data_IF_862739751973
#
_entry.id   IF_862739751973
#
_cell.length_a   1.000
_cell.length_b   1.000
_cell.length_c   1.000
_cell.angle_alpha   90.00
_cell.angle_beta   90.00
_cell.angle_gamma   90.00
#
_symmetry.space_group_name_H-M   'P 1'
#
loop_
_entity.id
_entity.type
_entity.pdbx_description
1 polymer ?
#
# COMPACT_ATOMS: atom_id res chain seq x y z
N UNK A 1 7.46 -45.44 -55.27
CA UNK A 1 8.78 -44.50 -55.37
C UNK A 1 7.64 -43.60 -54.14
N UNK A 2 7.34 -43.54 -52.85
CA UNK A 2 7.37 -42.04 -51.99
C UNK A 2 7.46 -41.20 -52.77
N UNK A 3 6.91 -40.03 -52.56
CA UNK A 3 7.40 -38.87 -52.35
C UNK A 3 6.99 -37.93 -51.34
N UNK A 4 7.86 -37.41 -50.38
CA UNK A 4 7.51 -37.07 -49.22
C UNK A 4 7.35 -35.24 -49.99
N UNK A 5 6.26 -34.48 -49.65
CA UNK A 5 6.54 -33.14 -49.37
C UNK A 5 6.80 -32.33 -48.22
N UNK A 6 7.43 -32.20 -47.81
CA UNK A 6 8.02 -31.52 -46.37
C UNK A 6 7.00 -29.83 -46.60
N UNK A 7 6.76 -29.86 -45.49
CA UNK A 7 5.82 -28.34 -45.63
C UNK A 7 6.50 -27.56 -44.71
N UNK A 8 7.40 -26.23 -45.63
CA UNK A 8 8.42 -25.19 -44.56
C UNK A 8 7.40 -24.32 -43.97
N UNK A 9 7.26 -24.54 -42.38
CA UNK A 9 6.44 -23.06 -41.85
C UNK A 9 7.23 -22.09 -41.66
N UNK A 10 7.56 -20.97 -42.05
CA UNK A 10 8.16 -19.21 -41.33
C UNK A 10 7.56 -18.90 -40.36
N UNK A 11 7.78 -18.82 -39.18
CA UNK A 11 7.81 -18.07 -38.15
C UNK A 11 8.07 -16.82 -38.36
N UNK A 12 7.30 -15.69 -38.44
CA UNK A 12 7.44 -14.39 -38.15
C UNK A 12 7.49 -13.90 -36.86
N UNK A 13 8.35 -13.35 -36.40
CA UNK A 13 8.05 -12.82 -35.07
C UNK A 13 7.78 -11.11 -35.17
N UNK A 14 7.02 -11.01 -34.45
CA UNK A 14 6.39 -9.59 -34.50
C UNK A 14 7.64 -9.02 -33.63
N UNK A 15 8.07 -8.29 -33.63
CA UNK A 15 8.94 -6.81 -33.11
C UNK A 15 7.62 -5.67 -32.42
N UNK A 16 7.61 -5.85 -31.61
CA UNK A 16 6.24 -4.61 -31.61
C UNK A 16 7.15 -3.53 -30.71
N UNK A 17 7.36 -2.04 -30.96
CA UNK A 17 8.01 -0.65 -31.06
C UNK A 17 7.25 -0.31 -29.90
N UNK A 18 8.57 -0.34 -28.88
CA UNK A 18 7.81 0.10 -27.44
C UNK A 18 7.95 2.16 -27.70
N UNK A 19 6.34 2.48 -27.61
CA UNK A 19 6.25 3.68 -28.15
C UNK A 19 6.22 4.39 -26.69
N UNK A 20 6.92 5.35 -26.48
CA UNK A 20 7.13 6.56 -25.47
C UNK A 20 6.28 7.30 -25.44
N UNK A 21 5.45 7.80 -24.29
CA UNK A 21 5.24 8.88 -24.04
C UNK A 21 5.39 9.94 -24.14
N UNK A 22 4.94 11.35 -25.14
CA UNK A 22 5.57 12.53 -25.16
C UNK A 22 5.11 13.27 -23.95
N UNK A 23 6.18 15.05 -23.78
CA UNK A 23 6.46 15.44 -23.04
C UNK A 23 5.15 15.80 -22.23
N UNK A 24 4.48 15.76 -21.07
CA UNK A 24 3.54 15.80 -20.40
C UNK A 24 2.28 15.12 -20.78
N UNK A 25 2.88 14.00 -21.41
CA UNK A 25 1.54 12.81 -21.97
C UNK A 25 1.30 12.08 -21.29
N UNK A 26 0.47 11.20 -20.99
CA UNK A 26 0.01 10.35 -20.23
C UNK A 26 0.94 8.99 -20.32
N UNK A 27 1.48 8.33 -19.37
CA UNK A 27 2.60 7.83 -18.98
C UNK A 27 2.23 6.54 -18.22
N UNK A 28 0.86 6.30 -17.53
CA UNK A 28 0.05 5.21 -16.65
C UNK A 28 -0.83 5.77 -16.49
N UNK A 29 -1.47 4.90 -15.24
CA UNK A 29 -3.11 5.38 -14.78
C UNK A 29 -3.75 3.94 -14.92
N UNK A 30 -4.58 3.47 -14.44
CA UNK A 30 -5.53 2.48 -14.44
C UNK A 30 -5.86 2.30 -15.73
N UNK A 31 -6.46 1.47 -16.47
CA UNK A 31 -6.69 1.27 -17.91
C UNK A 31 -6.13 1.79 -19.17
N UNK A 32 -4.78 2.55 -18.45
CA UNK A 32 -4.37 3.47 -19.90
C UNK A 32 -3.47 1.85 -20.99
N UNK A 33 -3.63 1.67 -21.64
CA UNK A 33 -3.10 1.21 -22.46
C UNK A 33 -1.89 1.37 -23.49
N UNK A 34 -1.68 3.04 -23.11
CA UNK A 34 -0.39 3.74 -24.27
C UNK A 34 0.63 3.51 -23.67
N UNK A 35 1.71 4.25 -24.12
CA UNK A 35 2.99 3.98 -23.44
C UNK A 35 3.31 4.78 -22.08
N UNK A 36 4.24 3.71 -21.19
CA UNK A 36 4.21 3.43 -19.91
C UNK A 36 5.63 3.94 -19.84
N UNK A 37 6.02 4.25 -20.87
CA UNK A 37 7.71 5.13 -20.57
C UNK A 37 7.78 6.54 -21.29
N UNK A 38 8.13 7.08 -20.50
CA UNK A 38 8.38 9.35 -21.36
C UNK A 38 9.55 8.89 -21.80
N UNK A 39 9.69 10.07 -22.30
CA UNK A 39 10.70 10.60 -23.67
C UNK A 39 11.73 10.38 -22.75
N UNK A 40 12.93 10.40 -23.33
CA UNK A 40 14.10 10.41 -22.76
C UNK A 40 14.90 11.91 -21.70
N UNK A 41 14.78 11.83 -20.70
CA UNK A 41 14.77 12.97 -19.71
C UNK A 41 14.14 13.31 -19.30
N UNK A 42 12.80 12.78 -19.21
CA UNK A 42 11.38 12.85 -18.93
C UNK A 42 10.93 11.37 -17.91
N UNK A 43 10.03 11.99 -16.38
CA UNK A 43 9.76 10.77 -15.72
C UNK A 43 8.51 10.86 -15.71
N UNK A 44 7.78 9.50 -15.63
CA UNK A 44 6.50 8.93 -15.76
C UNK A 44 5.99 9.17 -14.15
N UNK A 45 4.92 10.63 -13.72
CA UNK A 45 5.07 10.57 -12.34
C UNK A 45 3.54 10.16 -12.23
N UNK A 46 3.23 9.71 -11.03
CA UNK A 46 2.11 9.20 -10.61
C UNK A 46 1.14 10.73 -10.17
N UNK A 47 0.48 11.27 -10.71
CA UNK A 47 -0.70 12.17 -10.68
C UNK A 47 -1.67 11.39 -9.81
N UNK A 48 -2.26 10.91 -10.54
CA UNK A 48 -3.48 9.82 -9.75
C UNK A 48 -3.90 9.00 -9.90
N UNK A 49 -4.55 7.68 -9.54
CA UNK A 49 -5.07 6.70 -10.07
C UNK A 49 -4.95 6.30 -11.32
N UNK A 50 -5.52 7.05 -12.22
CA UNK A 50 -5.92 6.60 -13.36
C UNK A 50 -5.26 7.88 -14.30
N UNK A 51 -4.20 8.33 -14.30
CA UNK A 51 -3.30 8.85 -14.32
C UNK A 51 -1.79 9.46 -14.23
N UNK A 52 -0.99 8.93 -14.76
CA UNK A 52 0.58 9.64 -14.66
C UNK A 52 1.42 10.02 -16.02
N UNK A 53 1.99 11.11 -15.48
CA UNK A 53 2.65 12.13 -16.17
C UNK A 53 3.73 12.36 -17.00
N UNK A 54 3.62 12.37 -17.67
CA UNK A 54 5.55 12.83 -18.24
C UNK A 54 5.82 13.94 -17.73
N UNK A 55 6.53 14.09 -16.98
CA UNK A 55 7.28 15.54 -16.23
C UNK A 55 8.59 15.69 -16.40
N UNK A 56 9.38 16.98 -16.35
CA UNK A 56 10.49 17.23 -16.24
C UNK A 56 10.88 17.50 -15.01
N UNK A 57 11.93 16.74 -14.27
CA UNK A 57 12.38 16.63 -12.43
C UNK A 57 11.98 15.68 -11.79
N UNK A 58 11.23 14.74 -12.18
CA UNK A 58 11.66 13.68 -10.72
C UNK A 58 12.92 12.90 -11.31
N UNK A 59 13.65 12.85 -9.89
CA UNK A 59 15.14 12.51 -9.80
C UNK A 59 15.68 11.75 -11.05
N UNK A 60 16.46 13.08 -11.41
CA UNK A 60 17.16 12.72 -12.60
C UNK A 60 18.62 12.13 -11.92
N UNK A 61 18.84 10.88 -12.11
CA UNK A 61 20.05 10.43 -11.95
C UNK A 61 21.10 10.81 -12.96
N UNK A 62 21.52 12.08 -13.06
CA UNK A 62 23.31 12.92 -13.38
C UNK A 62 24.07 11.31 -12.76
N UNK A 63 24.54 10.93 -14.01
CA UNK A 63 25.49 9.76 -14.04
C UNK A 63 26.45 10.65 -13.75
N UNK A 64 27.29 10.37 -12.40
CA UNK A 64 28.25 10.79 -12.17
C UNK A 64 28.82 9.80 -11.52
N UNK A 65 30.12 9.21 -12.46
CA UNK A 65 31.13 7.83 -12.47
C UNK A 65 31.75 8.39 -10.69
N UNK A 66 31.81 7.56 -10.05
CA UNK A 66 32.36 7.50 -8.72
C UNK A 66 33.45 6.34 -8.85
N UNK A 67 34.95 6.52 -8.84
CA UNK A 67 35.91 5.98 -8.45
C UNK A 67 35.84 5.71 -6.96
N UNK A 68 36.17 4.38 -5.76
CA UNK A 68 35.96 4.31 -4.63
C UNK A 68 37.47 4.18 -3.89
N UNK A 69 37.39 4.76 -3.12
CA UNK A 69 38.72 5.14 -1.85
C UNK A 69 38.30 5.44 -0.72
N UNK A 70 38.27 4.82 -0.04
CA UNK A 70 38.88 4.31 1.67
C UNK A 70 38.41 5.43 2.66
N UNK A 71 37.76 5.07 3.42
CA UNK A 71 37.58 5.59 4.72
C UNK A 71 37.82 5.21 5.96
N UNK A 72 38.95 6.04 6.50
CA UNK A 72 39.35 5.71 8.25
C UNK A 72 38.54 6.17 9.38
N UNK A 73 39.05 5.20 10.52
CA UNK A 73 37.69 5.74 11.66
C UNK A 73 38.47 6.52 12.52
N UNK A 74 37.97 7.69 13.13
CA UNK A 74 38.44 8.30 14.24
C UNK A 74 37.22 8.26 15.68
N UNK A 75 37.52 7.91 16.39
CA UNK A 75 37.26 7.27 17.79
C UNK A 75 36.89 8.80 18.40
N UNK A 76 35.94 8.87 19.66
CA UNK A 76 35.76 9.32 20.95
C UNK A 76 35.00 10.10 21.58
N UNK A 77 34.24 9.96 22.46
CA UNK A 77 33.49 11.11 23.71
C UNK A 77 32.45 12.03 23.58
N UNK A 78 31.58 12.17 23.79
CA UNK A 78 31.37 12.11 25.42
C UNK A 78 29.79 12.73 25.49
N UNK A 79 28.80 12.29 26.88
CA UNK A 79 28.34 12.56 27.98
C UNK A 79 27.27 13.95 27.96
N UNK A 80 26.17 14.03 28.08
CA UNK A 80 25.02 14.40 29.10
C UNK A 80 24.11 14.68 29.29
N UNK A 81 23.42 14.22 30.60
CA UNK A 81 22.07 14.26 31.00
C UNK A 81 21.35 15.31 31.34
N UNK A 82 19.99 15.80 30.68
CA UNK A 82 19.05 16.49 31.35
C UNK A 82 18.15 16.44 30.83
N UNK A 83 16.76 16.15 32.13
CA UNK A 83 15.62 16.04 31.98
C UNK A 83 14.82 17.09 33.57
N UNK A 84 13.73 17.37 34.25
CA UNK A 84 12.83 17.75 33.54
C UNK A 84 12.27 19.24 33.82
N UNK A 85 10.96 19.42 32.52
CA UNK A 85 9.75 20.15 33.53
C UNK A 85 8.62 20.79 32.17
N UNK A 86 7.38 20.51 32.60
CA UNK A 86 6.48 20.61 32.31
C UNK A 86 5.81 21.90 33.51
N UNK A 87 4.92 22.90 32.53
CA UNK A 87 3.46 22.84 33.10
C UNK A 87 2.01 23.27 32.13
N UNK A 88 1.39 22.92 32.67
CA UNK A 88 -0.19 24.01 32.53
C UNK A 88 -1.21 23.84 31.18
N UNK A 89 -2.36 22.96 31.64
CA UNK A 89 -3.61 23.22 31.25
C UNK A 89 -4.04 24.54 30.92
N UNK A 90 -4.78 24.68 29.62
CA UNK A 90 -6.38 25.32 29.69
C UNK A 90 -7.70 24.84 28.34
N UNK A 91 -8.38 24.42 28.97
CA UNK A 91 -9.80 24.16 28.59
C UNK A 91 -11.17 25.02 28.80
N UNK A 92 -12.18 24.91 28.36
CA UNK A 92 -13.32 24.91 26.80
C UNK A 92 -13.46 25.61 26.05
N UNK A 93 -13.78 25.56 24.57
CA UNK A 93 -15.31 26.55 24.41
C UNK A 93 -15.96 25.28 23.23
N UNK A 94 -17.16 25.68 24.00
CA UNK A 94 -18.59 24.85 23.15
C UNK A 94 -18.95 25.63 21.42
N UNK A 95 -19.96 24.76 20.73
CA UNK A 95 -20.65 25.05 20.34
C UNK A 95 -21.36 24.22 19.41
N UNK A 96 -22.34 22.91 19.12
CA UNK A 96 -23.55 22.94 18.79
C UNK A 96 -23.97 23.01 17.36
N UNK A 97 -24.96 22.08 16.98
CA UNK A 97 -24.86 21.24 15.79
C UNK A 97 -26.20 22.23 14.98
N UNK A 98 -26.53 22.17 13.50
CA UNK A 98 -27.24 22.43 12.44
C UNK A 98 -27.72 21.15 11.56
N UNK A 99 -28.34 20.65 11.48
CA UNK A 99 -29.08 19.89 10.68
C UNK A 99 -30.18 20.27 9.55
N UNK A 100 -30.53 19.75 8.55
CA UNK A 100 -31.56 19.69 7.04
C UNK A 100 -30.69 19.29 5.92
N UNK A 101 -31.49 18.88 4.84
CA UNK A 101 -32.36 17.60 4.73
C UNK A 101 -32.89 17.31 3.14
N UNK A 102 -32.91 16.32 2.55
CA UNK A 102 -33.39 15.39 1.52
C UNK A 102 -33.68 15.82 -0.01
N UNK A 103 -33.83 14.92 -0.88
CA UNK A 103 -33.49 15.11 -2.06
C UNK A 103 -34.40 15.34 -3.73
N UNK A 104 -34.29 14.61 -5.15
CA UNK A 104 -33.27 13.80 -5.69
C UNK A 104 -33.63 13.96 -7.18
N UNK A 105 -32.82 13.34 -7.88
CA UNK A 105 -33.09 12.89 -9.23
C UNK A 105 -31.89 12.23 -10.20
N UNK A 106 -31.54 10.85 -10.65
CA UNK A 106 -31.16 10.21 -11.70
C UNK A 106 -30.37 10.68 -12.91
N UNK A 107 -29.01 10.36 -13.07
CA UNK A 107 -28.48 9.72 -14.31
C UNK A 107 -26.79 9.32 -13.89
N UNK A 108 -25.87 8.30 -15.41
CA UNK A 108 -25.44 7.04 -15.05
C UNK A 108 -23.27 7.60 -14.45
N UNK A 109 -23.20 6.47 -14.05
CA UNK A 109 -21.99 6.76 -13.05
C UNK A 109 -20.59 6.90 -13.74
N UNK A 110 -20.00 7.64 -12.95
CA UNK A 110 -18.81 8.39 -13.11
C UNK A 110 -17.47 8.00 -11.60
N UNK A 111 -16.42 7.43 -11.90
CA UNK A 111 -15.67 6.72 -11.51
C UNK A 111 -15.04 8.01 -10.79
N UNK A 112 -15.34 8.40 -9.42
CA UNK A 112 -15.09 9.04 -8.48
C UNK A 112 -14.34 7.95 -7.01
N UNK A 113 -13.60 8.70 -6.73
CA UNK A 113 -12.58 8.34 -5.40
C UNK A 113 -13.97 6.93 -4.37
N UNK A 114 -13.50 6.34 -4.26
CA UNK A 114 -14.83 5.43 -3.57
C UNK A 114 -15.06 5.90 -1.89
N UNK A 115 -16.77 6.32 -2.43
CA UNK A 115 -17.46 6.80 -1.19
C UNK A 115 -17.97 5.41 -0.54
N UNK A 116 -16.95 4.51 -0.02
CA UNK A 116 -17.75 3.18 0.21
C UNK A 116 -18.02 3.41 1.41
N UNK A 117 -19.66 3.26 1.78
CA UNK A 117 -20.14 2.98 2.79
C UNK A 117 -20.13 1.89 3.24
N UNK A 118 -19.14 1.44 4.09
CA UNK A 118 -18.20 -0.15 4.45
C UNK A 118 -19.45 -0.57 5.19
N UNK A 119 -19.90 -1.69 4.87
CA UNK A 119 -21.32 -2.75 5.80
C UNK A 119 -19.90 -3.28 6.73
N UNK A 120 -20.98 -3.89 7.65
CA UNK A 120 -19.96 -5.07 8.48
C UNK A 120 -19.07 -5.64 7.46
N UNK A 121 -17.78 -6.53 8.05
CA UNK A 121 -17.05 -6.73 7.48
C UNK A 121 -17.75 -8.57 7.11
N UNK A 122 -17.26 -9.08 5.85
CA UNK A 122 -18.08 -10.18 5.37
C UNK A 122 -18.76 -10.94 5.62
N UNK A 123 -18.11 -11.42 6.80
CA UNK A 123 -18.12 -12.20 7.92
C UNK A 123 -19.20 -12.25 9.34
N UNK A 124 -19.34 -11.09 9.36
CA UNK A 124 -20.27 -10.02 10.38
C UNK A 124 -19.09 -9.74 11.59
N UNK A 125 -19.80 -9.17 12.58
CA UNK A 125 -19.05 -8.48 13.84
C UNK A 125 -18.55 -8.94 14.52
N UNK A 126 -18.73 -10.52 15.15
CA UNK A 126 -18.35 -11.84 15.54
C UNK A 126 -17.43 -12.74 15.12
N UNK A 127 -15.94 -12.79 15.64
CA UNK A 127 -14.74 -13.14 14.97
C UNK A 127 -15.11 -14.64 15.35
N UNK A 128 -14.85 -15.08 14.09
CA UNK A 128 -14.91 -16.81 14.18
C UNK A 128 -14.02 -17.24 14.35
N UNK A 129 -13.74 -18.97 14.92
CA UNK A 129 -12.87 -19.58 15.30
C UNK A 129 -11.33 -19.44 13.76
N UNK A 130 -10.40 -19.58 15.17
CA UNK A 130 -9.43 -19.50 14.07
C UNK A 130 -8.96 -18.12 13.27
N UNK A 131 -9.95 -17.12 13.57
CA UNK A 131 -9.56 -15.98 12.66
C UNK A 131 -8.97 -15.03 14.11
N UNK A 132 -8.27 -13.75 13.51
CA UNK A 132 -8.18 -12.52 13.96
C UNK A 132 -8.15 -11.56 13.30
N UNK A 133 -8.54 -10.40 13.84
CA UNK A 133 -8.47 -8.73 13.41
C UNK A 133 -7.24 -8.28 13.65
N UNK A 134 -6.89 -7.59 12.81
CA UNK A 134 -5.44 -7.08 12.33
C UNK A 134 -5.86 -5.68 12.33
N UNK A 135 -4.90 -4.58 13.45
CA UNK A 135 -5.24 -3.13 13.63
C UNK A 135 -4.24 -2.17 13.79
N UNK A 136 -4.26 -1.25 13.15
CA UNK A 136 -3.49 -0.25 13.58
C UNK A 136 -3.03 -0.05 15.76
N UNK A 137 -1.82 0.02 15.71
CA UNK A 137 -1.69 0.51 17.32
C UNK A 137 -0.95 2.01 17.34
N UNK A 138 -1.30 2.65 16.40
CA UNK A 138 -0.53 4.09 16.45
C UNK A 138 -1.66 5.20 16.07
N UNK A 139 -1.38 6.53 16.81
CA UNK A 139 -2.00 7.52 16.41
C UNK A 139 -1.38 7.81 14.87
N UNK A 140 -2.09 8.63 14.25
CA UNK A 140 -3.99 8.75 14.20
C UNK A 140 -4.54 7.95 13.44
N UNK A 141 -3.94 6.29 13.20
CA UNK A 141 -4.90 4.92 12.55
C UNK A 141 -5.13 4.41 13.79
N UNK A 142 -5.02 4.92 14.95
CA UNK A 142 -5.54 4.17 16.10
C UNK A 142 -6.67 3.04 16.26
N UNK A 143 -6.64 1.84 16.08
CA UNK A 143 -7.54 0.87 15.96
C UNK A 143 -8.65 0.94 14.52
N UNK A 144 -7.87 1.51 13.57
CA UNK A 144 -7.76 1.39 12.54
C UNK A 144 -7.62 -0.56 11.93
N UNK A 145 -8.59 -0.42 11.43
CA UNK A 145 -8.47 -2.36 10.85
C UNK A 145 -8.27 -2.69 9.49
N UNK A 146 -7.40 -3.39 9.17
CA UNK A 146 -6.21 -3.87 8.07
C UNK A 146 -7.15 -4.56 7.17
N UNK A 147 -8.27 -4.23 5.91
CA UNK A 147 -9.63 -4.74 5.13
C UNK A 147 -8.97 -4.40 3.69
N UNK A 148 -9.81 -4.98 3.22
CA UNK A 148 -10.21 -4.44 1.48
C UNK A 148 -10.57 -2.80 1.74
N UNK A 149 -10.76 -2.42 0.61
CA UNK A 149 -11.47 -1.05 0.43
C UNK A 149 -13.04 -1.28 0.18
N UNK A 150 -13.42 -2.30 -0.46
CA UNK A 150 -14.35 -2.70 -0.93
C UNK A 150 -14.91 -4.25 -0.27
N UNK A 151 -15.82 -4.38 0.84
CA UNK A 151 -16.01 -4.95 1.22
C UNK A 151 -16.33 -6.66 0.51
N UNK A 152 -15.63 -8.16 1.08
CA UNK A 152 -15.61 -9.35 -0.19
C UNK A 152 -15.12 -8.86 -1.27
N UNK A 153 -14.63 -7.93 -2.02
CA UNK A 153 -13.90 -7.55 -3.30
C UNK A 153 -12.43 -7.17 -3.51
N UNK A 154 -11.43 -7.95 -4.31
CA UNK A 154 -10.20 -7.79 -4.81
C UNK A 154 -10.04 -5.99 -4.59
N UNK A 155 -9.34 -5.26 -4.03
CA UNK A 155 -9.40 -3.91 -3.95
C UNK A 155 -8.14 -3.25 -3.32
N UNK A 156 -7.74 -2.37 -3.35
CA UNK A 156 -6.79 -1.44 -2.49
C UNK A 156 -6.86 -2.02 -0.89
N UNK A 157 -5.98 -2.14 0.01
CA UNK A 157 -5.73 -2.74 1.13
C UNK A 157 -6.00 -0.55 2.17
N UNK A 158 -6.92 -0.91 3.10
CA UNK A 158 -7.06 0.02 4.12
C UNK A 158 -6.88 0.16 5.24
N UNK A 159 -6.98 1.32 5.94
CA UNK A 159 -7.26 1.29 7.12
C UNK A 159 -8.28 1.47 7.56
N UNK A 160 -9.72 0.56 7.68
CA UNK A 160 -10.87 1.08 7.57
C UNK A 160 -11.49 1.17 9.03
N UNK A 161 -12.69 1.22 9.52
CA UNK A 161 -13.74 0.96 10.92
C UNK A 161 -14.15 -0.09 11.61
N UNK A 162 -13.99 -0.41 12.57
CA UNK A 162 -13.82 -1.70 13.39
C UNK A 162 -15.35 -2.04 13.15
N UNK A 163 -16.35 -1.10 12.63
CA UNK A 163 -17.79 -1.73 12.60
C UNK A 163 -17.59 -2.65 11.02
N UNK A 164 -16.76 -2.53 10.67
CA UNK A 164 -16.27 -3.10 9.06
C UNK A 164 -15.52 -3.89 8.84
N UNK A 165 -14.50 -4.01 10.27
CA UNK A 165 -12.89 -4.89 10.18
C UNK A 165 -13.44 -6.30 9.37
N UNK A 166 -11.75 -6.04 8.79
CA UNK A 166 -11.83 -7.81 8.05
C UNK A 166 -11.45 -8.82 9.17
N UNK A 167 -11.85 -10.04 8.88
CA UNK A 167 -11.23 -11.67 9.21
C UNK A 167 -10.20 -12.07 8.94
N UNK A 168 -9.10 -12.34 9.52
CA UNK A 168 -7.69 -12.96 8.78
C UNK A 168 -7.54 -13.62 9.54
N UNK A 169 -6.86 -14.48 8.61
CA UNK A 169 -5.83 -15.78 9.36
C UNK A 169 -4.44 -15.20 8.54
N UNK A 170 -3.57 -15.83 9.03
CA UNK A 170 -2.06 -16.05 8.39
C UNK A 170 -1.44 -17.89 8.23
N UNK A 171 -1.48 -17.75 7.10
CA UNK A 171 -1.39 -18.66 6.58
C UNK A 171 -0.33 -19.24 5.65
N UNK A 172 0.56 -20.03 5.56
CA UNK A 172 1.72 -20.03 4.96
C UNK A 172 2.48 -18.81 4.70
N UNK A 173 2.79 -17.75 5.61
CA UNK A 173 3.09 -16.37 5.17
C UNK A 173 2.24 -15.46 4.28
N UNK A 174 1.10 -15.69 4.09
CA UNK A 174 0.11 -15.14 3.37
C UNK A 174 -0.92 -14.54 4.73
N UNK A 175 -1.60 -13.38 4.14
CA UNK A 175 -2.29 -12.42 5.36
C UNK A 175 -3.80 -13.10 4.66
N UNK A 176 -4.79 -13.37 4.84
CA UNK A 176 -5.95 -13.87 4.64
C UNK A 176 -7.23 -13.26 5.14
N UNK A 177 -7.93 -12.56 4.32
CA UNK A 177 -9.03 -12.07 4.64
C UNK A 177 -10.38 -12.84 3.95
N UNK A 178 -10.74 -13.41 5.58
CA UNK A 178 -12.10 -14.75 4.77
C UNK A 178 -13.02 -13.89 4.65
N UNK A 179 -13.63 -14.63 3.79
CA UNK A 179 -15.08 -14.09 2.72
C UNK A 179 -16.32 -14.72 3.49
N UNK A 180 -17.26 -14.81 3.24
CA UNK A 180 -18.62 -15.55 3.14
C UNK A 180 -18.69 -16.83 2.24
N UNK A 181 -18.63 -17.85 2.11
CA UNK A 181 -18.94 -19.03 1.41
C UNK A 181 -17.60 -19.36 1.24
N UNK A 182 -17.03 -19.65 2.24
CA UNK A 182 -15.16 -20.07 2.23
C UNK A 182 -14.35 -19.51 0.94
N UNK A 183 -14.63 -17.77 0.32
CA UNK A 183 -13.99 -17.65 -0.38
C UNK A 183 -12.78 -16.86 0.38
N UNK A 184 -11.78 -16.26 0.06
CA UNK A 184 -10.90 -15.57 0.87
C UNK A 184 -9.77 -14.25 -0.50
N UNK A 185 -10.07 -13.39 0.04
CA UNK A 185 -8.67 -12.91 -0.86
C UNK A 185 -7.32 -12.60 0.08
N UNK A 186 -6.18 -12.24 -0.67
CA UNK A 186 -4.67 -12.44 -0.17
C UNK A 186 -4.33 -11.41 -0.11
N UNK A 187 -4.01 -10.41 0.87
CA UNK A 187 -2.86 -9.20 1.10
C UNK A 187 -1.35 -9.47 0.05
N UNK A 188 -1.65 -8.83 -0.77
CA UNK A 188 -0.58 -8.92 -1.53
C UNK A 188 0.31 -7.10 -2.02
N UNK A 189 1.62 -7.39 -2.08
CA UNK A 189 2.57 -6.15 -1.81
C UNK A 189 3.25 -6.19 -3.52
N UNK A 190 2.47 -4.63 -3.93
CA UNK A 190 3.62 -4.61 -4.86
C UNK A 190 4.90 -3.88 -5.42
N UNK A 191 6.04 -4.70 -5.14
CA UNK A 191 7.11 -4.69 -5.57
C UNK A 191 7.91 -3.99 -6.86
N UNK A 192 7.18 -3.72 -7.83
CA UNK A 192 7.50 -3.49 -9.02
C UNK A 192 8.29 -2.06 -8.39
N UNK A 193 8.19 -1.08 -7.62
CA UNK A 193 9.03 0.25 -7.45
C UNK A 193 10.14 0.20 -6.94
N UNK A 194 10.51 -0.96 -6.19
CA UNK A 194 11.94 -1.61 -5.55
C UNK A 194 13.19 -1.02 -6.41
N UNK A 195 12.86 -1.48 -7.92
CA UNK A 195 14.31 -0.97 -8.60
C UNK A 195 14.18 0.22 -8.77
N UNK A 196 13.51 1.48 -8.66
CA UNK A 196 13.19 2.40 -8.97
C UNK A 196 13.42 3.18 -7.48
N UNK A 197 13.53 2.56 -6.39
CA UNK A 197 14.07 3.70 -5.29
C UNK A 197 12.47 3.82 -4.51
N UNK A 198 11.50 3.34 -4.90
CA UNK A 198 10.37 3.69 -3.90
C UNK A 198 10.40 3.00 -2.35
N UNK A 199 10.10 4.43 -1.95
CA UNK A 199 10.24 4.73 -0.26
C UNK A 199 9.40 4.09 0.66
N UNK A 200 7.83 3.26 -0.24
CA UNK A 200 7.17 2.31 0.41
C UNK A 200 6.45 1.65 -0.46
N UNK A 201 5.65 0.24 0.15
CA UNK A 201 5.13 -0.37 -1.63
C UNK A 201 3.38 -0.51 -1.33
N UNK A 202 2.96 -0.36 -2.13
CA UNK A 202 1.49 -0.62 -1.80
C UNK A 202 1.25 -1.81 -1.58
N UNK A 203 -0.34 -1.82 -1.04
CA UNK A 203 -0.77 -3.30 -0.72
C UNK A 203 -2.41 -2.95 -1.27
N UNK A 204 -2.45 -4.71 -1.88
CA UNK A 204 -4.01 -4.90 -2.22
C UNK A 204 -4.51 -6.17 -1.82
N UNK A 205 -5.49 -6.47 -1.52
CA UNK A 205 -6.20 -8.12 -1.74
C UNK A 205 -6.64 -8.20 -3.23
N UNK A 206 -5.82 -9.91 -2.96
CA UNK A 206 -6.59 -10.30 -4.40
C UNK A 206 -6.98 -11.90 -4.60
N UNK A 207 -7.44 -12.42 -5.10
CA UNK A 207 -8.03 -13.56 -5.09
C UNK A 207 -6.86 -14.77 -5.27
N UNK A 208 -5.46 -14.27 -5.65
CA UNK A 208 -4.66 -14.70 -5.85
C UNK A 208 -3.66 -14.89 -4.58
N UNK A 209 -2.64 -15.42 -3.93
CA UNK A 209 -1.70 -15.15 -2.67
C UNK A 209 -0.48 -14.08 -3.66
N UNK A 210 -0.13 -13.96 -2.65
CA UNK A 210 1.11 -13.40 -3.00
C UNK A 210 2.45 -14.06 -3.65
N UNK A 211 2.47 -13.62 -4.57
CA UNK A 211 3.92 -13.77 -5.62
C UNK A 211 5.40 -13.90 -4.32
N UNK A 212 5.32 -12.42 -4.01
CA UNK A 212 6.75 -11.86 -3.20
C UNK A 212 6.15 -11.56 -2.16
N UNK A 213 7.17 -12.56 -1.33
CA UNK A 213 7.29 -11.84 0.34
C UNK A 213 6.73 -12.86 1.07
N UNK A 214 6.68 -12.61 2.31
CA UNK A 214 6.11 -13.60 3.74
C UNK A 214 5.67 -12.76 4.56
N UNK A 215 4.57 -12.97 5.02
CA UNK A 215 4.09 -12.49 6.11
C UNK A 215 4.05 -12.85 7.44
N UNK A 216 4.46 -12.05 8.57
CA UNK A 216 4.60 -13.34 9.82
C UNK A 216 3.84 -12.53 10.64
N UNK A 217 3.38 -13.33 12.47
CA UNK A 217 3.39 -12.21 13.67
C UNK A 217 4.63 -12.81 14.20
N UNK A 218 5.17 -11.34 14.55
CA UNK A 218 6.72 -11.40 15.50
C UNK A 218 5.82 -10.45 17.02
N UNK A 219 5.51 -11.43 17.93
CA UNK A 219 4.83 -11.29 19.18
C UNK A 219 3.40 -11.01 18.58
N UNK A 220 2.91 -10.37 18.11
CA UNK A 220 1.74 -9.42 17.79
C UNK A 220 2.09 -8.69 16.96
N UNK A 221 2.86 -8.33 16.53
CA UNK A 221 2.96 -7.39 15.38
C UNK A 221 3.49 -8.04 13.81
N UNK A 222 2.49 -7.48 13.27
CA UNK A 222 2.32 -8.28 11.73
C UNK A 222 3.73 -7.65 10.80
N UNK A 223 4.48 -8.56 10.14
CA UNK A 223 5.60 -8.38 9.57
C UNK A 223 5.89 -8.89 8.43
N UNK A 224 6.39 -8.08 7.54
CA UNK A 224 6.41 -8.15 6.11
C UNK A 224 8.20 -8.25 5.51
N UNK A 225 8.48 -9.63 5.05
CA UNK A 225 10.09 -9.95 4.80
C UNK A 225 9.73 -10.07 3.23
N UNK A 226 11.17 -9.94 2.47
CA UNK A 226 11.04 -10.24 1.02
C UNK A 226 12.63 -10.67 0.93
N UNK A 227 12.75 -11.86 -0.35
CA UNK A 227 14.04 -11.75 -0.86
C UNK A 227 14.33 -10.60 -1.49
N UNK A 228 15.26 -9.79 -1.54
CA UNK A 228 16.39 -8.58 -2.39
C UNK A 228 15.49 -7.50 -1.79
N UNK A 229 14.45 -7.31 -0.40
CA UNK A 229 13.77 -6.20 -0.13
C UNK A 229 14.84 -5.96 1.40
N UNK A 230 15.36 -5.14 1.64
CA UNK A 230 16.21 -5.25 2.77
C UNK A 230 15.11 -3.95 3.43
N UNK A 231 14.76 -4.01 4.99
CA UNK A 231 14.09 -3.21 5.58
C UNK A 231 14.27 -2.92 6.81
N UNK A 232 14.73 -2.10 7.29
CA UNK A 232 15.53 -1.67 8.75
C UNK A 232 14.48 -2.29 9.99
N UNK A 233 12.97 -1.94 9.43
CA UNK A 233 12.17 -1.93 10.56
C UNK A 233 11.28 -3.15 9.83
N UNK A 234 11.15 -4.66 10.17
CA UNK A 234 9.83 -5.33 9.39
C UNK A 234 8.96 -5.26 9.18
N UNK A 235 8.41 -4.85 10.64
CA UNK A 235 7.11 -4.02 11.06
C UNK A 235 6.70 -2.75 10.48
N UNK A 236 7.16 -2.06 9.78
CA UNK A 236 6.59 -0.98 10.12
C UNK A 236 5.55 -0.97 8.60
N UNK A 237 4.66 -0.25 8.84
CA UNK A 237 3.34 0.05 7.88
C UNK A 237 3.28 1.46 7.57
N UNK A 238 2.98 2.05 6.67
CA UNK A 238 2.41 3.41 6.56
C UNK A 238 0.99 3.39 6.41
N UNK A 239 -0.15 4.18 6.78
CA UNK A 239 -0.90 4.56 6.48
C UNK A 239 -1.26 5.98 5.68
N UNK A 240 -1.21 6.14 4.36
CA UNK A 240 -1.04 7.18 3.68
C UNK A 240 -2.54 7.54 2.81
N UNK A 241 -2.43 8.82 3.02
CA UNK A 241 -3.76 9.63 2.44
C UNK A 241 -4.96 10.07 3.40
N UNK A 242 -5.99 10.80 2.79
CA UNK A 242 -7.17 11.45 3.60
C UNK A 242 -8.27 10.16 3.93
N UNK A 243 -9.21 10.24 4.80
CA UNK A 243 -10.54 9.77 5.05
C UNK A 243 -9.89 8.52 5.51
N UNK A 244 -10.31 7.41 4.78
CA UNK A 244 -9.84 5.98 4.96
C UNK A 244 -8.09 5.97 3.92
N UNK A 245 -7.20 5.66 5.11
CA UNK A 245 -5.88 5.81 4.17
C UNK A 245 -5.35 4.47 3.66
N UNK A 246 -4.51 4.07 2.59
CA UNK A 246 -4.53 3.13 2.28
C UNK A 246 -3.03 2.82 2.86
N UNK A 247 -3.01 1.37 3.21
CA UNK A 247 -1.82 0.52 3.79
C UNK A 247 -0.77 0.31 2.99
N UNK A 248 0.66 0.91 3.41
CA UNK A 248 1.46 0.26 2.83
C UNK A 248 2.63 -0.34 3.64
N UNK A 249 3.95 -0.99 3.03
CA UNK A 249 4.91 -1.25 3.28
C UNK A 249 5.87 0.07 3.30
N UNK A 250 6.64 0.00 4.60
CA UNK A 250 7.57 1.19 4.84
C UNK A 250 8.47 0.74 4.47
N UNK A 251 9.21 0.82 3.60
CA UNK A 251 10.68 0.81 2.81
C UNK A 251 11.89 1.59 3.77
N UNK A 252 11.63 2.97 4.23
CA UNK A 252 11.98 4.03 5.01
C UNK A 252 12.37 3.56 6.37
N UNK A 253 12.84 5.04 6.93
CA UNK A 253 13.36 4.34 8.47
C UNK A 253 12.56 5.22 8.94
N UNK A 254 11.34 4.18 9.78
CA UNK A 254 10.74 4.39 10.76
C UNK A 254 11.00 5.58 11.58
N UNK A 255 9.90 6.24 11.57
CA UNK A 255 9.49 7.17 12.61
C UNK A 255 10.60 8.81 12.67
N UNK A 256 11.17 8.82 11.40
CA UNK A 256 12.06 10.15 11.23
C UNK A 256 12.32 10.30 9.55
N UNK A 257 11.04 9.43 8.77
CA UNK A 257 11.45 10.15 7.76
C UNK A 257 9.94 9.69 7.12
N UNK A 258 9.11 9.60 7.61
CA UNK A 258 7.46 9.06 7.38
C UNK A 258 6.87 10.16 5.81
N UNK A 259 6.95 9.57 5.13
CA UNK A 259 6.15 10.52 3.58
C UNK A 259 5.08 11.64 3.85
N UNK A 260 5.45 12.56 3.62
CA UNK A 260 4.34 13.62 3.56
C UNK A 260 3.12 12.98 3.18
N UNK A 261 2.10 13.09 4.25
CA UNK A 261 0.47 12.25 3.33
C UNK A 261 0.67 11.03 4.25
N UNK A 262 1.52 11.02 4.97
CA UNK A 262 1.42 9.54 5.53
C UNK A 262 1.56 9.17 6.69
N UNK A 263 0.93 8.58 8.04
CA UNK A 263 1.56 7.94 9.02
C UNK A 263 2.06 6.74 9.15
N UNK A 264 3.09 6.92 9.88
CA UNK A 264 3.91 5.55 10.34
C UNK A 264 3.04 5.03 11.39
N UNK A 265 2.88 3.57 11.03
CA UNK A 265 1.59 2.43 11.62
C UNK A 265 2.40 1.35 12.09
N UNK A 266 2.61 0.40 13.13
CA UNK A 266 2.35 -0.79 13.63
C UNK A 266 1.49 -1.51 13.46
N UNK A 267 1.16 -2.91 12.97
CA UNK A 267 0.06 -3.54 12.94
C UNK A 267 -0.25 -4.69 14.07
N UNK A 268 -1.05 -4.56 14.73
CA UNK A 268 -1.20 -5.94 15.80
C UNK A 268 -2.04 -7.30 15.67
N UNK A 269 -2.22 -8.14 15.47
CA UNK A 269 -2.87 -8.84 15.71
C UNK A 269 -4.11 -8.71 16.82
N UNK A 270 -5.46 -8.47 16.89
CA UNK A 270 -6.73 -8.42 17.93
C UNK A 270 -7.35 -9.65 17.94
N UNK A 271 -7.47 -10.49 18.64
CA UNK A 271 -7.73 -11.86 18.86
C UNK A 271 -9.82 -11.52 19.83
N UNK A 272 -10.00 -10.30 20.38
CA UNK A 272 -11.23 -10.05 20.81
C UNK A 272 -12.45 -10.31 19.86
N UNK A 273 -13.42 -11.10 20.59
CA UNK A 273 -14.65 -11.62 20.37
C UNK A 273 -15.31 -10.86 19.68
N UNK A 274 -15.32 -9.13 19.28
CA UNK A 274 -15.56 -8.34 18.36
C UNK A 274 -14.78 -7.00 18.15
N UNK A 275 -14.77 -6.44 16.92
CA UNK A 275 -13.50 -5.28 16.47
C UNK A 275 -14.17 -4.35 17.60
N UNK A 276 -12.98 -3.87 18.00
CA UNK A 276 -13.57 -1.97 19.00
C UNK A 276 -12.84 -1.05 18.31
N UNK A 277 -13.87 0.05 18.54
CA UNK A 277 -13.35 1.53 18.04
C UNK A 277 -11.74 1.77 19.27
#
# INVERSE_FOLDING_TARGET
MLAQIGVLVAVVAGVSAQATAPAWGQCGGVGWTGPTLCIPGWTCVLSNYWYSQCLQGGPSTTTTSSTPVTITPSSKSSSTTAKPTTPTTIKPTTTKPSTTSVPPTSAPPTSAPPTGTASAGPLGPTLLPGNLWVRAVEAPNFHKYLQSSVSGTASSAVFGDYTTAAQIQLVNGQVVQQLSGGKVLYLNVNTSGVASGATYLPTFFAATPNPTGTFAFQGDGLTWTATGIPRQNIGAFLACGTGVPGVYINLGAYAYMTPAGCADETLNYYNGATAVP
#
